data_IF_252699042885
#
_entry.id   IF_252699042885
#
_cell.length_a   1.000
_cell.length_b   1.000
_cell.length_c   1.000
_cell.angle_alpha   90.00
_cell.angle_beta   90.00
_cell.angle_gamma   90.00
#
_symmetry.space_group_name_H-M   'P 1'
#
loop_
_entity.id
_entity.type
_entity.pdbx_description
1 polymer ?
#
# COMPACT_ATOMS: atom_id res chain seq x y z
N UNK A 1 21.71 63.35 5.16
CA UNK A 1 21.53 62.23 5.20
C UNK A 1 20.69 61.50 5.39
N UNK A 2 19.48 61.44 4.30
CA UNK A 2 18.35 60.15 4.72
C UNK A 2 18.90 59.18 4.72
N UNK A 3 19.02 58.38 5.69
CA UNK A 3 18.79 56.87 5.82
C UNK A 3 17.01 56.69 6.07
N UNK A 4 16.59 56.12 4.42
CA UNK A 4 15.57 55.85 4.16
C UNK A 4 16.09 54.43 3.80
N UNK A 5 15.92 53.44 5.17
CA UNK A 5 15.48 52.30 5.11
C UNK A 5 14.61 51.75 3.72
N UNK A 6 15.33 50.58 3.66
CA UNK A 6 13.88 49.80 2.30
C UNK A 6 13.79 48.30 3.19
N UNK A 7 12.66 47.66 3.17
CA UNK A 7 12.26 46.39 3.50
C UNK A 7 13.38 45.40 2.79
N UNK A 8 14.05 44.34 3.60
CA UNK A 8 15.15 43.90 2.30
C UNK A 8 14.52 42.69 1.30
N UNK A 9 13.20 42.62 1.87
CA UNK A 9 12.80 41.29 0.81
C UNK A 9 11.96 42.04 -0.42
N UNK A 10 11.19 43.16 -0.01
CA UNK A 10 10.69 43.72 -1.46
C UNK A 10 10.95 45.19 -2.00
N UNK A 11 11.55 45.86 -1.21
CA UNK A 11 12.45 47.20 -1.38
C UNK A 11 11.47 48.27 -1.05
N UNK A 12 10.31 48.00 -0.06
CA UNK A 12 9.51 49.18 -0.01
C UNK A 12 10.15 49.84 0.95
N UNK A 13 10.08 51.27 1.04
CA UNK A 13 10.23 52.59 1.62
C UNK A 13 10.04 52.07 2.98
N UNK A 14 10.35 52.44 4.12
CA UNK A 14 10.53 52.66 5.05
C UNK A 14 10.99 54.38 5.84
N UNK A 15 9.89 55.56 5.56
CA UNK A 15 10.88 56.82 5.55
C UNK A 15 10.73 57.18 7.07
N UNK A 16 12.23 57.45 7.19
CA UNK A 16 12.36 58.27 8.24
C UNK A 16 10.95 59.05 9.28
N UNK A 17 10.98 58.85 10.49
CA UNK A 17 10.14 59.81 11.20
C UNK A 17 10.49 61.56 11.21
N UNK A 18 9.73 62.16 10.31
CA UNK A 18 10.44 63.54 10.37
C UNK A 18 10.36 63.94 8.59
N UNK A 19 10.62 63.46 7.79
CA UNK A 19 10.39 62.79 6.45
C UNK A 19 9.56 63.68 5.90
N UNK A 20 9.73 64.89 5.39
CA UNK A 20 8.68 65.20 4.63
C UNK A 20 7.68 64.76 3.35
N UNK A 21 8.34 64.19 2.43
CA UNK A 21 7.77 63.75 1.35
C UNK A 21 7.39 62.10 1.37
N UNK A 22 7.11 61.96 2.61
CA UNK A 22 6.62 60.38 3.08
C UNK A 22 5.68 60.03 2.47
N UNK A 23 4.60 60.56 1.89
CA UNK A 23 3.28 60.49 1.14
C UNK A 23 3.50 60.15 -0.33
N UNK A 24 4.81 60.32 -1.14
CA UNK A 24 5.26 59.98 -2.56
C UNK A 24 5.83 58.63 -2.27
N UNK A 25 6.99 58.30 -0.97
CA UNK A 25 7.61 57.29 -0.85
C UNK A 25 6.01 56.19 -0.10
N UNK A 26 5.19 56.24 0.13
CA UNK A 26 4.14 55.11 0.59
C UNK A 26 3.43 55.06 -0.74
N UNK A 27 2.99 56.08 -2.03
CA UNK A 27 2.81 55.85 -2.74
C UNK A 27 3.46 54.94 -3.88
N UNK A 28 4.71 54.85 -3.92
CA UNK A 28 5.72 54.46 -4.35
C UNK A 28 5.33 52.72 -4.15
N UNK A 29 5.12 52.83 -2.57
CA UNK A 29 5.09 51.61 -1.83
C UNK A 29 3.56 50.74 -2.20
N UNK A 30 2.94 51.67 -2.70
CA UNK A 30 1.17 51.05 -3.12
C UNK A 30 1.48 50.35 -4.38
N UNK A 31 2.10 51.01 -5.21
CA UNK A 31 2.56 50.96 -6.91
C UNK A 31 3.46 49.42 -6.80
N UNK A 32 4.32 49.38 -5.41
CA UNK A 32 5.32 48.08 -5.73
C UNK A 32 4.18 46.71 -4.95
N UNK A 33 3.35 46.77 -4.10
CA UNK A 33 2.53 45.66 -3.76
C UNK A 33 1.37 45.28 -4.41
N UNK A 34 1.01 45.77 -5.97
CA UNK A 34 0.07 45.54 -6.73
C UNK A 34 0.89 44.74 -7.87
N UNK A 35 2.12 44.41 -7.14
CA UNK A 35 2.57 44.00 -8.59
C UNK A 35 3.67 42.85 -7.38
N UNK A 36 4.36 43.09 -6.66
CA UNK A 36 4.69 42.19 -5.23
C UNK A 36 4.20 41.28 -4.31
N UNK A 37 2.94 41.01 -4.46
CA UNK A 37 2.12 40.70 -4.06
C UNK A 37 0.98 39.49 -4.66
N UNK A 38 1.66 38.24 -4.48
CA UNK A 38 0.69 37.04 -5.26
C UNK A 38 -0.73 36.96 -4.62
N UNK A 39 -1.50 37.16 -5.64
CA UNK A 39 -3.07 37.13 -5.81
C UNK A 39 -3.00 35.44 -5.76
N UNK A 40 -3.66 34.75 -4.79
CA UNK A 40 -4.21 32.79 -4.60
C UNK A 40 -5.70 33.32 -4.47
N UNK A 41 -6.24 32.57 -5.94
CA UNK A 41 -7.68 31.97 -5.78
C UNK A 41 -7.95 31.29 -6.82
N UNK A 42 -9.34 31.09 -6.95
CA UNK A 42 -9.47 29.67 -8.05
C UNK A 42 -9.22 30.59 -10.02
N UNK A 43 -8.74 29.58 -10.72
CA UNK A 43 -8.30 30.03 -12.03
C UNK A 43 -9.69 30.53 -12.32
N UNK A 44 -11.24 30.28 -12.34
CA UNK A 44 -11.95 30.81 -12.67
C UNK A 44 -12.40 32.39 -12.53
N UNK A 45 -11.32 33.19 -11.30
CA UNK A 45 -12.09 34.45 -11.01
C UNK A 45 -10.59 35.60 -11.49
N UNK A 46 -9.42 34.53 -12.54
CA UNK A 46 -8.02 34.92 -12.48
C UNK A 46 -8.76 36.76 -13.55
N UNK A 47 -10.17 36.58 -14.16
CA UNK A 47 -10.46 38.21 -14.68
C UNK A 47 -10.47 38.90 -13.91
N UNK A 48 -11.32 38.62 -12.45
CA UNK A 48 -11.60 39.57 -11.29
C UNK A 48 -10.64 40.41 -11.17
N UNK A 49 -9.17 40.41 -11.45
CA UNK A 49 -7.95 40.81 -11.33
C UNK A 49 -7.78 41.49 -12.51
N UNK A 50 -6.97 42.72 -11.74
CA UNK A 50 -6.03 43.45 -13.19
C UNK A 50 -4.63 42.91 -13.36
N UNK A 51 -4.37 42.77 -14.06
CA UNK A 51 -2.65 42.33 -14.93
C UNK A 51 -2.05 43.16 -15.08
N UNK A 52 -1.52 43.81 -13.94
CA UNK A 52 0.08 44.69 -13.94
C UNK A 52 0.77 44.32 -14.31
N UNK A 53 1.71 44.68 -14.86
CA UNK A 53 2.57 44.32 -15.63
C UNK A 53 3.71 43.66 -14.29
N UNK A 54 4.31 42.40 -14.30
CA UNK A 54 5.08 41.59 -13.25
C UNK A 54 4.02 41.37 -12.02
N UNK A 55 2.90 41.24 -12.29
CA UNK A 55 1.68 40.72 -10.71
C UNK A 55 1.79 39.55 -11.19
N UNK A 56 1.62 38.63 -10.13
CA UNK A 56 1.63 37.05 -10.09
C UNK A 56 0.25 36.57 -9.21
N UNK A 57 -0.48 35.92 -9.89
CA UNK A 57 -1.71 34.79 -9.72
C UNK A 57 -1.30 33.41 -9.81
N UNK A 58 -1.60 33.22 -8.47
CA UNK A 58 -1.49 31.32 -8.40
C UNK A 58 -3.09 30.63 -8.48
N UNK A 59 -3.42 30.01 -9.62
CA UNK A 59 -4.39 29.64 -9.69
C UNK A 59 -4.43 28.30 -8.43
N UNK A 60 -5.43 27.97 -7.14
CA UNK A 60 -4.95 26.99 -6.33
C UNK A 60 -5.85 26.06 -6.66
N UNK A 61 -6.36 26.10 -7.41
CA UNK A 61 -7.07 24.62 -7.94
C UNK A 61 -6.26 23.71 -8.63
N UNK A 62 -6.05 25.06 -10.07
CA UNK A 62 -4.98 23.92 -11.34
C UNK A 62 -3.66 23.85 -10.73
N UNK A 63 -3.15 24.61 -9.78
CA UNK A 63 -1.68 25.28 -9.29
C UNK A 63 -1.32 25.75 -10.48
N UNK A 64 -1.68 26.95 -11.34
CA UNK A 64 -1.26 27.57 -12.78
C UNK A 64 -0.68 28.78 -12.05
N UNK A 65 0.45 29.09 -12.52
CA UNK A 65 1.30 30.49 -12.33
C UNK A 65 0.65 31.01 -13.37
N UNK A 66 -0.19 32.91 -13.22
CA UNK A 66 -0.07 33.49 -14.37
C UNK A 66 1.36 34.59 -13.95
N UNK A 67 1.51 35.26 -15.14
CA UNK A 67 2.25 36.92 -15.05
C UNK A 67 1.63 37.45 -15.69
N UNK A 68 1.33 38.76 -14.82
CA UNK A 68 0.52 40.39 -15.50
C UNK A 68 1.19 40.70 -16.17
N UNK A 69 1.09 40.74 -17.73
CA UNK A 69 2.00 41.74 -18.72
C UNK A 69 2.08 43.44 -18.49
N UNK A 70 0.82 43.75 -18.01
CA UNK A 70 0.45 45.12 -17.99
C UNK A 70 -1.28 44.93 -18.99
N UNK A 71 -1.51 43.92 -19.47
CA UNK A 71 -3.24 43.81 -20.40
C UNK A 71 -3.71 42.59 -20.45
N UNK A 72 -2.77 41.65 -20.31
CA UNK A 72 -3.37 39.98 -19.81
C UNK A 72 -2.50 39.52 -18.97
N UNK A 73 -2.69 38.43 -18.34
CA UNK A 73 -2.81 37.32 -17.88
C UNK A 73 -2.19 36.14 -18.13
N UNK A 74 -0.69 36.11 -18.25
CA UNK A 74 -0.61 35.05 -19.37
C UNK A 74 0.81 33.84 -18.90
N UNK A 75 -0.25 32.89 -18.94
CA UNK A 75 0.66 31.55 -18.82
C UNK A 75 2.16 31.62 -18.34
N UNK A 76 2.39 31.08 -17.21
CA UNK A 76 3.73 31.15 -17.12
C UNK A 76 4.42 29.77 -16.22
N UNK A 77 3.29 28.80 -15.59
CA UNK A 77 4.18 27.61 -15.22
C UNK A 77 3.11 27.12 -14.59
N UNK A 78 3.08 25.61 -14.66
CA UNK A 78 1.73 25.00 -13.50
C UNK A 78 3.12 24.04 -12.71
N UNK A 79 2.60 24.40 -11.73
CA UNK A 79 3.41 23.46 -10.20
C UNK A 79 2.79 21.98 -10.47
N UNK A 80 4.18 21.01 -10.29
CA UNK A 80 3.93 19.48 -10.90
C UNK A 80 4.20 19.67 -12.59
N UNK A 81 4.23 20.25 -13.62
CA UNK A 81 4.22 19.81 -14.43
C UNK A 81 6.01 19.76 -15.03
N UNK A 82 7.13 19.84 -14.16
CA UNK A 82 8.60 19.67 -14.49
C UNK A 82 9.02 18.27 -13.74
N UNK A 83 9.60 17.67 -14.48
CA UNK A 83 10.77 16.98 -14.29
C UNK A 83 10.71 15.48 -13.48
N UNK A 84 9.95 14.56 -13.58
CA UNK A 84 10.13 13.12 -13.27
C UNK A 84 9.51 12.37 -14.86
N UNK A 85 9.50 11.49 -15.50
CA UNK A 85 9.08 10.87 -16.80
C UNK A 85 8.19 9.99 -16.34
N UNK A 86 7.42 10.14 -15.35
CA UNK A 86 5.93 9.55 -14.85
C UNK A 86 5.41 10.40 -13.86
N UNK A 87 5.90 11.64 -13.90
CA UNK A 87 5.19 12.33 -12.63
C UNK A 87 4.18 13.58 -13.34
N UNK A 88 4.39 13.68 -15.03
CA UNK A 88 3.28 14.25 -16.06
C UNK A 88 1.74 14.55 -16.15
N UNK A 89 1.82 13.31 -16.30
CA UNK A 89 0.65 12.73 -16.83
C UNK A 89 -0.79 12.30 -15.25
N UNK A 90 -0.60 13.39 -14.88
CA UNK A 90 -1.86 13.02 -13.87
C UNK A 90 -3.22 13.65 -14.55
N UNK A 91 -4.37 12.81 -13.81
CA UNK A 91 -5.63 12.76 -14.56
C UNK A 91 -6.89 12.89 -13.15
N UNK A 92 -7.91 12.98 -13.69
CA UNK A 92 -8.13 13.23 -12.03
C UNK A 92 -10.08 12.42 -12.55
N UNK A 93 -10.26 11.34 -11.32
CA UNK A 93 -11.11 10.49 -12.11
C UNK A 93 -12.39 10.95 -11.82
N UNK A 94 -12.52 11.95 -10.92
CA UNK A 94 -13.95 13.12 -11.68
C UNK A 94 -13.95 13.48 -12.78
N UNK A 95 -13.16 13.58 -13.33
CA UNK A 95 -13.76 14.34 -14.76
C UNK A 95 -14.07 13.79 -16.04
N UNK A 96 -14.15 12.05 -15.60
CA UNK A 96 -14.52 11.11 -16.45
C UNK A 96 -15.62 10.66 -16.11
N UNK A 97 -16.55 10.35 -17.34
CA UNK A 97 -17.93 9.90 -17.42
C UNK A 97 -18.07 7.92 -16.91
N UNK A 98 -18.93 7.91 -15.94
CA UNK A 98 -19.09 6.13 -15.12
C UNK A 98 -19.82 6.42 -13.81
N UNK A 99 -20.78 5.53 -14.23
CA UNK A 99 -21.27 4.93 -13.08
C UNK A 99 -21.02 4.82 -11.48
N UNK A 100 -20.10 3.98 -11.87
CA UNK A 100 -18.87 3.38 -10.96
C UNK A 100 -17.40 4.33 -10.98
N UNK A 101 -16.78 4.15 -9.89
CA UNK A 101 -15.40 4.39 -9.60
C UNK A 101 -14.61 4.08 -10.16
N UNK A 102 -14.51 2.83 -10.58
CA UNK A 102 -13.86 1.47 -11.31
C UNK A 102 -13.91 1.88 -12.94
N UNK A 103 -15.23 2.27 -13.49
CA UNK A 103 -15.73 2.57 -14.67
C UNK A 103 -14.83 4.10 -15.32
N UNK A 104 -14.52 5.00 -14.30
CA UNK A 104 -14.23 6.35 -13.90
C UNK A 104 -12.81 6.29 -14.16
N UNK A 105 -12.02 5.36 -13.69
CA UNK A 105 -10.49 5.01 -13.65
C UNK A 105 -9.73 4.25 -14.76
N UNK A 106 -11.03 3.39 -15.31
CA UNK A 106 -10.78 2.54 -16.98
C UNK A 106 -10.96 4.10 -17.80
N UNK A 107 -11.81 4.65 -17.68
CA UNK A 107 -11.93 5.60 -18.62
C UNK A 107 -10.80 6.93 -18.53
N UNK A 108 -9.65 7.52 -17.30
CA UNK A 108 -9.28 8.01 -16.87
C UNK A 108 -7.59 7.43 -17.62
N UNK A 109 -7.55 5.99 -17.17
CA UNK A 109 -6.27 5.34 -17.95
C UNK A 109 -6.34 5.21 -19.21
N UNK A 110 -7.13 4.76 -20.26
CA UNK A 110 -7.41 5.01 -21.36
C UNK A 110 -6.88 6.50 -21.77
N UNK A 111 -7.17 7.66 -21.42
CA UNK A 111 -6.91 8.91 -22.00
C UNK A 111 -5.41 9.53 -21.63
N UNK A 112 -4.78 8.41 -20.64
CA UNK A 112 -3.24 8.97 -20.42
C UNK A 112 -2.15 9.04 -21.60
N UNK A 113 -1.38 9.72 -21.93
CA UNK A 113 -0.28 9.56 -22.90
C UNK A 113 0.18 8.74 -23.21
N UNK A 114 0.36 7.43 -23.90
CA UNK A 114 0.53 6.07 -24.09
C UNK A 114 0.59 5.31 -22.79
N UNK A 115 -0.59 5.49 -22.43
CA UNK A 115 -0.70 4.74 -21.04
C UNK A 115 -0.14 4.80 -19.58
N UNK A 116 1.01 5.78 -20.18
CA UNK A 116 1.77 6.38 -18.59
C UNK A 116 1.30 7.68 -18.01
N UNK A 117 1.33 7.43 -16.74
CA UNK A 117 0.92 8.33 -15.93
C UNK A 117 -0.09 7.60 -14.59
N UNK A 118 -0.98 8.87 -13.69
CA UNK A 118 -1.43 8.65 -12.48
C UNK A 118 -2.67 8.74 -12.39
N UNK A 119 -3.71 8.06 -12.16
CA UNK A 119 -5.25 9.00 -11.97
C UNK A 119 -5.49 9.23 -10.57
N UNK A 120 -5.75 10.64 -10.25
CA UNK A 120 -5.65 10.21 -8.93
C UNK A 120 -7.24 10.46 -8.54
N UNK A 121 -7.71 10.08 -7.04
CA UNK A 121 -9.13 10.03 -6.61
C UNK A 121 -9.49 10.69 -5.31
N UNK A 122 -9.72 12.11 -6.01
CA UNK A 122 -10.19 13.28 -4.68
C UNK A 122 -11.60 12.57 -4.17
N UNK A 123 -12.79 12.86 -3.28
CA UNK A 123 -13.46 13.39 -2.55
C UNK A 123 -14.33 12.98 -3.97
N UNK A 124 -15.81 12.27 -4.06
CA UNK A 124 -16.59 12.01 -5.01
C UNK A 124 -17.62 13.69 -5.16
N UNK A 125 -17.38 14.66 -6.58
CA UNK A 125 -17.69 15.91 -6.63
C UNK A 125 -19.36 16.06 -6.02
N UNK A 126 -20.21 15.20 -5.55
CA UNK A 126 -21.42 15.39 -5.24
C UNK A 126 -21.50 14.98 -3.75
N UNK A 127 -20.36 14.65 -3.38
CA UNK A 127 -20.48 14.65 -1.64
C UNK A 127 -20.74 13.03 -1.25
N UNK A 128 -21.31 12.41 -2.24
CA UNK A 128 -21.76 10.88 -1.67
C UNK A 128 -20.35 9.99 -1.42
N UNK A 129 -20.29 8.58 -1.25
CA UNK A 129 -19.17 7.70 -0.72
C UNK A 129 -19.07 7.31 -2.86
N UNK A 130 -18.14 6.99 -2.86
CA UNK A 130 -17.56 6.11 -4.33
C UNK A 130 -18.14 5.06 -4.67
N UNK A 131 -19.22 4.56 -5.46
CA UNK A 131 -19.65 3.14 -5.52
C UNK A 131 -18.90 2.64 -6.67
N UNK A 132 -18.21 1.47 -6.42
CA UNK A 132 -17.06 0.53 -6.87
C UNK A 132 -17.55 -0.59 -7.21
N UNK A 133 -17.53 -1.05 -8.53
CA UNK A 133 -17.76 -2.43 -9.32
C UNK A 133 -16.90 -3.07 -9.11
N UNK A 134 -16.98 -4.96 -9.32
CA UNK A 134 -15.53 -5.84 -9.53
C UNK A 134 -14.81 -5.56 -10.45
N UNK A 135 -13.67 -4.95 -10.41
CA UNK A 135 -12.65 -4.70 -11.39
C UNK A 135 -11.61 -5.73 -11.92
N UNK A 136 -11.56 -5.53 -12.77
CA UNK A 136 -10.06 -6.68 -13.27
C UNK A 136 -9.40 -5.98 -14.60
N UNK A 137 -7.85 -5.62 -14.37
CA UNK A 137 -7.26 -4.42 -15.15
C UNK A 137 -5.99 -5.34 -15.40
N UNK A 138 -5.81 -5.66 -16.42
CA UNK A 138 -4.04 -5.98 -17.01
C UNK A 138 -3.47 -4.57 -16.75
N UNK A 139 -2.08 -4.40 -16.44
CA UNK A 139 -2.11 -3.26 -16.11
C UNK A 139 -0.74 -3.14 -17.62
N UNK A 140 -0.48 -4.17 -18.37
CA UNK A 140 -0.06 -4.35 -19.52
C UNK A 140 -0.42 -3.81 -20.56
N UNK A 141 -1.48 -3.40 -20.27
CA UNK A 141 -2.60 -3.01 -21.46
C UNK A 141 -2.20 -1.33 -20.91
N UNK A 142 -1.84 -0.70 -20.28
CA UNK A 142 -2.04 0.57 -19.72
C UNK A 142 0.02 0.85 -19.77
N UNK A 143 1.01 0.02 -19.75
CA UNK A 143 1.96 1.00 -19.93
C UNK A 143 2.29 0.61 -18.67
N UNK A 144 1.36 0.09 -17.44
CA UNK A 144 1.22 0.40 -15.69
C UNK A 144 0.05 1.25 -15.35
N UNK A 145 -0.43 0.35 -14.58
CA UNK A 145 -1.55 1.38 -13.84
C UNK A 145 -0.83 1.60 -12.26
N UNK A 146 -1.27 3.31 -12.07
CA UNK A 146 -1.00 3.90 -11.04
C UNK A 146 -2.37 4.35 -10.87
N UNK A 147 -2.46 4.09 -9.64
CA UNK A 147 -4.12 5.01 -8.87
C UNK A 147 -3.67 5.39 -7.41
N UNK A 148 -3.66 6.52 -7.33
CA UNK A 148 -3.87 7.60 -5.92
C UNK A 148 -4.75 8.21 -5.59
N UNK A 149 -5.22 7.63 -4.39
CA UNK A 149 -6.90 7.85 -3.65
C UNK A 149 -6.30 8.67 -2.58
N UNK A 150 -7.44 10.15 -2.39
CA UNK A 150 -6.68 10.93 -1.18
C UNK A 150 -7.15 9.53 0.17
N UNK A 151 -6.63 9.83 0.88
CA UNK A 151 -6.26 8.86 2.45
C UNK A 151 -7.51 9.03 3.00
N UNK A 152 -8.59 10.08 2.82
CA UNK A 152 -10.20 10.14 3.54
C UNK A 152 -11.06 10.34 2.39
N UNK A 153 -11.00 9.52 1.28
CA UNK A 153 -11.95 9.31 0.54
C UNK A 153 -12.40 7.71 0.68
N UNK A 154 -13.76 7.76 0.84
CA UNK A 154 -14.48 6.69 0.86
C UNK A 154 -14.96 5.55 -0.71
N UNK A 155 -14.74 4.79 -0.55
CA UNK A 155 -15.48 3.78 -1.60
C UNK A 155 -16.10 2.89 -0.88
N UNK A 156 -17.42 2.49 -1.59
CA UNK A 156 -17.73 1.40 -1.04
C UNK A 156 -17.92 0.45 -2.37
N UNK A 157 -17.68 -1.68 -1.85
CA UNK A 157 -18.11 -2.09 -2.99
C UNK A 157 -19.22 -3.17 -2.30
N UNK A 158 -20.37 -2.97 -3.28
CA UNK A 158 -21.34 -3.61 -3.08
C UNK A 158 -21.97 -5.01 -4.00
N UNK A 159 -20.65 -5.26 -4.59
CA UNK A 159 -20.95 -6.56 -5.35
C UNK A 159 -20.74 -8.11 -4.97
N UNK A 160 -20.67 -8.72 -5.62
CA UNK A 160 -20.11 -10.61 -5.61
C UNK A 160 -19.05 -10.65 -5.91
N UNK A 161 -18.06 -11.44 -5.42
CA UNK A 161 -16.95 -12.06 -5.82
C UNK A 161 -15.71 -10.95 -4.62
N UNK A 162 -14.30 -10.81 -5.84
CA UNK A 162 -13.95 -9.78 -5.52
C UNK A 162 -13.42 -8.56 -6.21
N UNK A 163 -13.28 -7.75 -5.44
CA UNK A 163 -13.45 -6.37 -5.71
C UNK A 163 -12.33 -6.17 -6.73
N UNK A 164 -10.79 -6.25 -7.06
CA UNK A 164 -9.99 -5.90 -7.24
C UNK A 164 -9.13 -7.05 -8.19
N UNK A 165 -9.31 -7.44 -9.46
CA UNK A 165 -8.57 -8.21 -10.00
C UNK A 165 -7.38 -7.83 -10.58
N UNK A 166 -5.60 -8.03 -10.51
CA UNK A 166 -4.98 -7.72 -11.39
C UNK A 166 -4.50 -9.04 -11.80
N UNK A 167 -4.34 -9.07 -13.18
CA UNK A 167 -4.47 -10.06 -14.02
C UNK A 167 -4.23 -9.72 -15.59
N UNK A 168 -2.13 -9.87 -15.97
CA UNK A 168 -1.62 -9.51 -16.74
C UNK A 168 -1.71 -10.13 -18.37
N UNK A 169 -2.25 -11.29 -17.64
CA UNK A 169 -2.73 -12.57 -19.12
C UNK A 169 -1.41 -13.02 -19.30
N UNK A 170 -0.37 -13.38 -18.39
CA UNK A 170 0.76 -13.63 -18.42
C UNK A 170 1.60 -13.30 -18.97
N UNK A 171 1.49 -12.10 -19.20
CA UNK A 171 2.87 -11.37 -19.68
C UNK A 171 3.33 -10.46 -18.40
N UNK A 172 4.24 -11.53 -17.63
CA UNK A 172 5.37 -10.91 -16.58
C UNK A 172 6.27 -10.34 -17.55
N UNK A 173 6.79 -10.58 -18.42
CA UNK A 173 8.48 -9.61 -18.47
C UNK A 173 7.86 -8.37 -18.90
N UNK A 174 7.03 -7.81 -19.52
CA UNK A 174 6.46 -6.38 -19.39
C UNK A 174 6.28 -6.19 -18.06
N UNK A 175 6.27 -7.00 -17.12
CA UNK A 175 6.22 -5.98 -15.56
C UNK A 175 7.52 -5.89 -14.91
N UNK A 176 8.40 -6.77 -15.27
CA UNK A 176 9.68 -6.82 -15.48
C UNK A 176 10.75 -6.14 -15.82
N UNK A 177 10.64 -6.28 -17.40
CA UNK A 177 11.69 -5.26 -17.88
C UNK A 177 11.04 -4.43 -18.49
N UNK A 178 9.74 -3.48 -18.31
CA UNK A 178 9.08 -2.13 -18.80
C UNK A 178 8.41 -1.38 -17.69
N UNK A 179 8.32 -2.24 -16.75
CA UNK A 179 7.79 -1.77 -15.49
C UNK A 179 6.65 -1.57 -15.40
N UNK A 180 5.88 -2.04 -16.24
CA UNK A 180 4.17 -2.34 -16.44
C UNK A 180 3.86 -2.48 -15.00
N UNK A 181 3.79 -2.07 -14.18
CA UNK A 181 3.47 -2.75 -12.84
C UNK A 181 2.02 -2.19 -12.23
N UNK A 182 1.52 -2.56 -11.24
CA UNK A 182 0.15 -2.07 -10.56
C UNK A 182 0.30 -1.55 -9.11
N UNK A 183 0.35 -0.14 -9.14
CA UNK A 183 -0.08 0.45 -7.85
C UNK A 183 -1.12 0.85 -7.79
N UNK A 184 -1.44 0.89 -5.93
CA UNK A 184 -3.04 1.47 -5.74
C UNK A 184 -2.61 1.99 -4.15
N UNK A 185 -2.82 3.66 -4.03
CA UNK A 185 -2.79 3.67 -2.62
C UNK A 185 -3.35 4.63 -1.95
N UNK A 186 -4.21 3.90 -1.12
CA UNK A 186 -4.92 5.15 0.11
C UNK A 186 -6.12 4.58 -0.44
N UNK A 187 -7.17 5.46 -0.19
CA UNK A 187 -8.50 4.93 0.22
C UNK A 187 -9.18 4.23 1.25
N UNK A 188 -9.98 4.55 1.54
CA UNK A 188 -11.28 3.94 3.02
C UNK A 188 -12.07 3.11 1.97
N UNK A 189 -11.76 1.21 2.41
CA UNK A 189 -12.37 1.04 1.39
C UNK A 189 -13.43 0.04 2.48
N UNK A 190 -15.08 0.02 2.41
CA UNK A 190 -16.19 -0.81 2.95
C UNK A 190 -16.41 -1.78 1.85
N UNK A 191 -16.54 -3.27 2.15
CA UNK A 191 -17.23 -4.19 1.65
C UNK A 191 -18.44 -4.51 2.32
N UNK A 192 -19.71 -4.02 1.25
CA UNK A 192 -21.03 -4.19 2.42
C UNK A 192 -21.63 -5.46 0.88
N UNK A 193 -21.05 -5.65 0.23
CA UNK A 193 -21.73 -6.79 -0.36
C UNK A 193 -21.30 -8.42 -0.07
N UNK A 194 -21.40 -9.24 -0.93
CA UNK A 194 -21.08 -10.62 -0.65
C UNK A 194 -20.19 -10.98 -1.85
N UNK A 195 -18.55 -10.29 -0.87
CA UNK A 195 -17.30 -10.45 -1.39
C UNK A 195 -17.01 -11.70 -0.89
N UNK A 196 -15.68 -12.20 -1.92
CA UNK A 196 -14.81 -13.35 -1.30
C UNK A 196 -13.67 -12.54 -1.70
N UNK A 197 -13.20 -11.35 -1.57
CA UNK A 197 -12.01 -10.59 -0.80
C UNK A 197 -11.98 -9.74 -2.05
N UNK A 198 -10.68 -8.87 -1.28
CA UNK A 198 -11.10 -7.46 -1.93
C UNK A 198 -9.73 -7.22 -3.02
N UNK A 199 -8.74 -7.92 -3.09
CA UNK A 199 -7.49 -7.64 -3.62
C UNK A 199 -7.05 -8.91 -4.02
N UNK A 200 -7.00 -9.14 -5.44
CA UNK A 200 -6.48 -10.63 -5.70
C UNK A 200 -5.49 -10.20 -6.86
N UNK A 201 -4.19 -10.65 -6.80
CA UNK A 201 -3.36 -10.83 -7.68
C UNK A 201 -2.87 -11.79 -8.67
N UNK A 202 -3.16 -12.10 -9.57
CA UNK A 202 -2.82 -13.07 -10.33
C UNK A 202 -1.09 -13.34 -11.17
N UNK A 203 -0.77 -14.09 -10.96
CA UNK A 203 0.61 -13.79 -11.59
C UNK A 203 1.35 -12.49 -11.91
N UNK A 204 1.32 -11.69 -10.50
CA UNK A 204 1.65 -10.49 -10.61
C UNK A 204 3.17 -10.05 -10.17
N UNK A 205 3.89 -9.59 -10.54
CA UNK A 205 4.96 -8.69 -10.06
C UNK A 205 5.51 -7.50 -9.79
N UNK A 206 5.81 -7.18 -8.58
CA UNK A 206 6.34 -5.46 -8.39
C UNK A 206 5.05 -4.91 -8.02
N UNK A 207 3.68 -5.87 -7.72
CA UNK A 207 2.73 -4.71 -7.83
C UNK A 207 3.10 -4.49 -6.12
N UNK A 208 1.94 -2.99 -5.73
CA UNK A 208 2.00 -2.26 -5.10
C UNK A 208 0.54 -1.53 -4.38
N UNK A 209 -0.17 -2.59 -3.27
CA UNK A 209 -1.44 -1.97 -3.03
C UNK A 209 -1.24 -1.37 -1.33
N UNK A 210 -1.32 -0.61 -1.08
CA UNK A 210 -1.10 0.51 0.29
C UNK A 210 -2.62 0.98 0.20
N UNK A 211 -4.04 0.53 0.48
CA UNK A 211 -5.50 0.94 1.08
C UNK A 211 -4.75 1.95 2.35
N UNK A 212 -5.24 2.94 2.18
CA UNK A 212 -5.75 3.39 4.12
C UNK A 212 -6.63 2.47 4.56
N UNK A 213 -7.27 2.09 4.63
CA UNK A 213 -8.51 0.82 5.44
C UNK A 213 -9.11 -0.17 4.45
N UNK A 214 -9.42 -1.27 5.08
CA UNK A 214 -10.33 -2.05 4.06
C UNK A 214 -11.13 -2.52 5.55
N UNK A 215 -12.40 -2.82 5.03
CA UNK A 215 -13.43 -2.96 5.88
C UNK A 215 -14.50 -4.36 5.63
N UNK A 216 -15.43 -5.14 6.26
CA UNK A 216 -16.01 -5.59 5.87
C UNK A 216 -16.25 -7.04 4.52
N UNK A 217 -14.60 -7.61 5.51
CA UNK A 217 -14.27 -9.02 4.61
C UNK A 217 -14.66 -10.43 4.81
N UNK A 218 -15.90 -10.53 5.68
CA UNK A 218 -16.24 -11.60 6.28
C UNK A 218 -17.27 -12.16 5.46
N UNK A 219 -17.78 -13.30 5.04
CA UNK A 219 -18.89 -14.20 4.46
C UNK A 219 -18.94 -15.09 4.89
N UNK A 220 -20.15 -15.91 4.54
CA UNK A 220 -20.99 -17.19 5.67
C UNK A 220 -19.86 -18.24 5.10
N UNK A 221 -18.74 -18.19 4.25
CA UNK A 221 -17.76 -19.66 3.75
C UNK A 221 -16.70 -19.39 5.04
N UNK A 222 -16.63 -18.25 5.07
CA UNK A 222 -15.46 -18.25 5.88
C UNK A 222 -14.13 -17.76 5.19
N UNK A 223 -13.92 -17.65 3.79
CA UNK A 223 -13.13 -17.70 3.14
C UNK A 223 -12.73 -16.21 2.27
N UNK A 224 -13.76 -14.98 2.89
CA UNK A 224 -13.30 -14.06 2.35
C UNK A 224 -11.97 -13.71 3.01
N UNK A 225 -11.33 -12.87 1.89
CA UNK A 225 -9.55 -12.74 2.02
C UNK A 225 -9.62 -11.29 1.78
N UNK A 226 -8.82 -10.68 2.68
CA UNK A 226 -8.23 -9.07 2.19
C UNK A 226 -7.37 -8.92 0.74
N UNK A 227 -6.20 -10.01 1.25
CA UNK A 227 -5.34 -9.87 -0.07
C UNK A 227 -5.33 -11.40 -0.62
N UNK A 228 -5.10 -11.71 -1.80
CA UNK A 228 -4.62 -13.41 -2.04
C UNK A 228 -3.40 -12.63 -3.43
N UNK A 229 -2.92 -13.62 -2.96
CA UNK A 229 -1.84 -13.69 -4.51
C UNK A 229 -1.51 -15.16 -5.39
N UNK A 230 -1.91 -15.42 -6.52
CA UNK A 230 -2.80 -16.26 -6.95
C UNK A 230 -1.60 -16.30 -8.37
N UNK A 231 -0.83 -17.62 -8.03
CA UNK A 231 0.02 -18.03 -9.68
C UNK A 231 -0.95 -19.00 -9.84
N UNK A 232 -0.87 -19.03 -11.13
CA UNK A 232 -1.78 -19.66 -12.10
C UNK A 232 -0.24 -20.05 -13.43
N UNK A 233 -0.08 -19.46 -13.91
CA UNK A 233 0.81 -20.08 -15.62
C UNK A 233 2.35 -19.47 -14.87
N UNK A 234 2.42 -18.45 -13.85
CA UNK A 234 3.70 -17.89 -13.78
C UNK A 234 3.76 -17.34 -12.07
N UNK A 235 4.07 -16.56 -11.60
CA UNK A 235 4.80 -16.76 -10.44
C UNK A 235 4.48 -14.91 -9.74
N UNK A 236 4.33 -14.49 -8.60
CA UNK A 236 3.81 -13.67 -7.82
C UNK A 236 4.97 -13.03 -7.07
N UNK A 237 5.30 -12.63 -7.36
CA UNK A 237 7.15 -11.81 -6.64
C UNK A 237 7.35 -10.25 -6.25
N UNK A 238 7.90 -9.91 -5.42
CA UNK A 238 8.14 -8.33 -4.80
C UNK A 238 6.94 -8.04 -4.84
N UNK A 239 5.80 -8.48 -4.42
CA UNK A 239 4.65 -7.54 -4.04
C UNK A 239 4.59 -7.06 -2.80
N UNK A 240 4.51 -5.62 -2.32
CA UNK A 240 4.55 -4.67 -1.23
C UNK A 240 3.05 -4.44 -1.19
N UNK A 241 2.55 -4.48 0.67
CA UNK A 241 1.45 -4.60 0.40
C UNK A 241 1.47 -4.18 2.40
N UNK A 242 0.51 -2.88 2.42
CA UNK A 242 0.54 -2.15 3.56
C UNK A 242 -0.99 -2.08 3.45
N UNK A 243 -1.28 -1.11 4.61
CA UNK A 243 -2.57 -0.72 5.62
C UNK A 243 -3.16 -1.33 6.52
N UNK A 244 -4.58 -1.36 6.76
CA UNK A 244 -5.18 -1.13 7.69
C UNK A 244 -6.43 -2.29 7.06
N UNK A 245 -6.58 -3.65 7.89
CA UNK A 245 -7.81 -4.65 7.11
C UNK A 245 -7.98 -5.03 8.59
N UNK A 246 -9.93 -4.70 8.64
CA UNK A 246 -10.50 -5.05 9.47
C UNK A 246 -11.79 -6.22 9.26
N UNK A 247 -11.94 -6.61 10.19
CA UNK A 247 -13.36 -7.62 10.04
C UNK A 247 -12.90 -8.68 8.78
N UNK A 248 -12.31 -9.23 8.58
CA UNK A 248 -11.81 -10.35 7.92
C UNK A 248 -11.77 -11.66 8.43
N UNK A 249 -11.67 -12.60 7.43
CA UNK A 249 -11.96 -13.67 7.37
C UNK A 249 -10.59 -14.71 7.51
N UNK A 250 -9.73 -14.20 5.81
CA UNK A 250 -8.63 -14.59 5.75
C UNK A 250 -7.39 -13.24 5.52
N UNK A 251 -6.61 -12.98 5.95
CA UNK A 251 -5.73 -11.49 6.38
C UNK A 251 -5.41 -11.55 4.55
N UNK A 252 -4.72 -12.80 4.42
CA UNK A 252 -3.55 -12.60 3.45
C UNK A 252 -3.43 -14.45 3.29
N UNK A 253 -3.88 -14.67 1.76
CA UNK A 253 -3.86 -15.94 0.81
C UNK A 253 -2.79 -16.16 -0.09
N UNK A 254 -1.92 -16.47 -0.04
CA UNK A 254 -1.03 -17.17 -1.11
C UNK A 254 -1.23 -18.17 -1.61
N UNK A 255 -1.73 -18.75 -2.33
CA UNK A 255 -2.33 -19.53 -3.70
C UNK A 255 -1.27 -20.02 -5.03
N UNK A 256 -0.27 -21.65 -4.59
CA UNK A 256 0.55 -21.50 -5.75
C UNK A 256 0.16 -22.17 -6.84
N UNK A 257 0.84 -22.55 -7.83
CA UNK A 257 0.50 -22.87 -8.97
C UNK A 257 -0.38 -24.45 -8.96
N UNK A 258 0.48 -25.03 -8.22
CA UNK A 258 -0.20 -26.76 -7.38
C UNK A 258 -1.18 -26.67 -7.68
N UNK A 259 -2.05 -25.89 -6.21
CA UNK A 259 -2.94 -25.59 -5.92
C UNK A 259 -3.92 -25.34 -7.39
N UNK A 260 -3.75 -24.15 -8.26
CA UNK A 260 -4.29 -23.81 -8.86
C UNK A 260 -4.94 -24.87 -9.93
N UNK A 261 -4.15 -25.57 -10.34
CA UNK A 261 -4.05 -26.72 -11.29
C UNK A 261 -2.88 -25.98 -12.23
N UNK A 262 -2.52 -25.11 -12.18
CA UNK A 262 -1.59 -24.06 -13.28
C UNK A 262 0.14 -24.55 -13.13
N UNK A 263 0.30 -24.38 -14.45
CA UNK A 263 2.15 -24.81 -15.00
C UNK A 263 3.08 -23.78 -14.44
N UNK A 264 2.68 -22.31 -13.46
CA UNK A 264 3.56 -21.88 -13.10
C UNK A 264 4.26 -22.65 -11.91
N UNK A 265 5.40 -21.83 -11.05
CA UNK A 265 6.17 -21.78 -9.89
C UNK A 265 4.85 -21.93 -8.62
N UNK A 266 5.65 -22.70 -7.47
CA UNK A 266 4.74 -22.34 -6.26
C UNK A 266 5.31 -21.31 -5.36
N UNK A 267 6.32 -20.22 -6.42
CA UNK A 267 7.18 -19.15 -5.04
C UNK A 267 6.03 -17.60 -5.34
N UNK A 268 6.49 -17.41 -4.17
CA UNK A 268 5.95 -15.79 -3.80
C UNK A 268 7.07 -15.33 -3.24
N UNK A 269 8.28 -15.24 -3.49
CA UNK A 269 9.53 -14.67 -3.39
C UNK A 269 9.68 -13.00 -3.15
N UNK A 270 9.76 -12.32 -2.16
CA UNK A 270 10.39 -10.50 -2.09
C UNK A 270 9.03 -10.24 -1.84
N UNK A 271 7.76 -10.76 -1.46
CA UNK A 271 6.58 -10.11 -1.06
C UNK A 271 6.59 -9.79 0.44
N UNK A 272 6.89 -8.20 0.58
CA UNK A 272 6.63 -7.96 1.69
C UNK A 272 5.07 -7.34 2.16
N UNK A 273 4.50 -7.62 3.62
CA UNK A 273 3.48 -7.41 3.60
C UNK A 273 3.78 -6.74 5.41
N UNK A 274 3.14 -5.32 5.53
CA UNK A 274 3.71 -4.47 6.51
C UNK A 274 2.34 -3.83 7.30
N UNK A 275 1.15 -4.31 7.09
CA UNK A 275 -0.52 -4.28 6.97
C UNK A 275 -0.67 -4.98 8.72
N UNK A 276 -1.53 -4.20 8.98
CA UNK A 276 -2.24 -4.67 10.57
C UNK A 276 -3.51 -5.20 9.55
N UNK A 277 -4.07 -6.44 10.77
CA UNK A 277 -5.49 -7.24 10.26
C UNK A 277 -6.17 -7.48 11.81
N UNK A 278 -7.02 -7.04 11.26
CA UNK A 278 -8.00 -7.08 12.84
C UNK A 278 -9.08 -7.77 12.82
N UNK A 279 -9.74 -8.11 13.78
CA UNK A 279 -10.91 -8.82 13.34
C UNK A 279 -10.74 -10.06 12.66
N UNK A 280 -9.15 -10.89 13.08
CA UNK A 280 -9.29 -11.87 12.21
C UNK A 280 -10.00 -13.25 12.33
N UNK A 281 -10.79 -13.69 11.60
CA UNK A 281 -11.74 -15.06 12.24
C UNK A 281 -11.30 -16.68 11.59
N UNK A 282 -10.33 -16.76 10.68
CA UNK A 282 -9.74 -17.66 10.77
C UNK A 282 -8.69 -17.92 10.61
N UNK A 283 -7.72 -17.23 9.14
CA UNK A 283 -6.29 -17.24 8.98
C UNK A 283 -6.07 -15.44 8.95
N UNK A 284 -4.78 -15.66 9.80
CA UNK A 284 -4.46 -14.42 9.51
C UNK A 284 -3.66 -13.92 8.19
N UNK A 285 -2.79 -15.05 7.99
CA UNK A 285 -1.84 -15.53 7.15
C UNK A 285 -1.99 -17.42 6.26
N UNK A 286 -2.58 -17.55 5.34
CA UNK A 286 -2.37 -18.59 4.96
C UNK A 286 -1.55 -18.35 3.63
N UNK A 287 -0.75 -20.00 4.13
CA UNK A 287 0.53 -20.16 3.12
C UNK A 287 -0.01 -21.37 2.80
N UNK A 288 0.13 -21.65 1.27
CA UNK A 288 -0.19 -22.60 0.35
C UNK A 288 1.18 -22.64 -0.61
N UNK A 289 2.21 -23.35 -0.48
CA UNK A 289 3.34 -23.71 -1.73
C UNK A 289 4.41 -23.54 -1.16
N UNK A 290 5.29 -22.85 -1.64
CA UNK A 290 6.89 -22.48 -1.65
C UNK A 290 7.68 -20.70 -1.22
N UNK A 291 7.10 -20.36 0.04
CA UNK A 291 7.55 -19.19 -0.03
C UNK A 291 9.19 -19.06 0.06
N UNK A 292 9.75 -18.15 -0.51
CA UNK A 292 11.04 -17.60 -0.02
C UNK A 292 10.70 -16.18 0.25
N UNK A 293 9.92 -15.50 1.09
CA UNK A 293 9.15 -14.43 1.23
C UNK A 293 9.71 -14.16 2.59
N UNK A 294 9.39 -12.33 2.30
CA UNK A 294 9.74 -11.98 4.08
C UNK A 294 8.24 -11.19 4.31
N UNK A 295 7.81 -11.68 5.68
CA UNK A 295 7.20 -11.32 6.20
C UNK A 295 7.57 -10.08 7.35
N UNK A 296 7.38 -8.82 6.92
CA UNK A 296 8.04 -7.65 7.57
C UNK A 296 7.24 -7.08 8.34
N UNK A 297 7.05 -7.03 9.73
CA UNK A 297 6.05 -5.75 10.41
C UNK A 297 4.51 -6.34 10.01
N UNK A 298 4.14 -7.21 9.84
CA UNK A 298 2.52 -7.44 10.23
C UNK A 298 2.36 -7.22 11.19
N UNK A 299 1.01 -6.86 11.41
CA UNK A 299 0.67 -7.03 12.70
C UNK A 299 -0.75 -7.56 12.55
N UNK A 300 -1.50 -8.84 13.32
CA UNK A 300 -2.51 -9.65 13.24
C UNK A 300 -3.28 -10.16 14.49
N UNK A 301 -4.44 -9.37 14.65
CA UNK A 301 -5.38 -9.36 15.58
C UNK A 301 -6.75 -10.62 15.39
N UNK A 302 -6.23 -11.78 16.14
CA UNK A 302 -7.26 -12.64 16.08
C UNK A 302 -8.55 -12.52 16.67
N UNK A 303 -9.93 -12.89 16.33
CA UNK A 303 -11.44 -12.93 16.93
C UNK A 303 -11.88 -14.19 16.79
N UNK A 304 -11.97 -14.83 15.83
CA UNK A 304 -12.54 -16.13 15.49
C UNK A 304 -12.32 -17.07 17.07
N UNK A 305 -13.18 -17.91 17.19
CA UNK A 305 -12.31 -19.13 17.98
C UNK A 305 -12.15 -19.75 16.83
N UNK A 306 -10.69 -20.73 17.52
CA UNK A 306 -10.06 -21.39 16.18
C UNK A 306 -9.11 -20.52 15.28
N UNK A 307 -8.88 -19.27 15.18
CA UNK A 307 -8.32 -18.37 14.51
C UNK A 307 -7.09 -18.82 14.91
N UNK A 308 -6.34 -18.82 13.38
CA UNK A 308 -4.61 -18.82 13.27
C UNK A 308 -4.20 -17.96 12.67
N UNK A 309 -2.78 -17.10 13.65
CA UNK A 309 -2.47 -15.58 13.10
C UNK A 309 -1.77 -16.48 11.43
N UNK A 310 -0.64 -17.09 11.80
CA UNK A 310 -0.06 -18.21 10.55
C UNK A 310 -0.12 -19.48 10.65
N UNK A 311 -0.56 -20.04 9.16
CA UNK A 311 -1.05 -21.42 8.72
C UNK A 311 -0.03 -21.15 7.36
N UNK A 312 0.69 -22.49 7.96
CA UNK A 312 1.99 -22.60 7.15
C UNK A 312 2.34 -23.90 6.53
N UNK A 313 1.69 -24.31 5.30
CA UNK A 313 1.89 -25.46 4.56
C UNK A 313 2.60 -25.25 3.07
N UNK A 314 3.58 -25.89 3.19
CA UNK A 314 4.86 -26.46 2.22
C UNK A 314 6.09 -25.95 2.56
N UNK A 315 6.64 -25.66 1.60
CA UNK A 315 8.41 -25.43 1.45
C UNK A 315 9.04 -24.07 1.79
N UNK A 316 9.12 -23.31 3.30
CA UNK A 316 9.44 -22.08 3.84
C UNK A 316 10.98 -22.17 3.46
N UNK A 317 11.81 -22.29 2.90
CA UNK A 317 13.48 -22.57 2.92
C UNK A 317 13.72 -21.09 2.72
N UNK A 318 14.36 -20.62 3.60
CA UNK A 318 15.15 -19.10 3.73
C UNK A 318 14.14 -17.80 3.94
N UNK A 319 12.20 -18.33 4.44
CA UNK A 319 11.38 -17.65 4.15
C UNK A 319 11.69 -16.75 6.12
N UNK A 320 11.62 -15.45 5.97
CA UNK A 320 12.07 -14.51 7.21
C UNK A 320 10.52 -14.06 7.52
N UNK A 321 10.71 -14.65 8.74
CA UNK A 321 9.16 -13.70 9.43
C UNK A 321 9.69 -12.74 10.56
N UNK A 322 10.17 -11.25 10.34
CA UNK A 322 10.45 -10.29 11.07
C UNK A 322 9.34 -9.58 11.67
N UNK A 323 9.38 -9.46 12.94
CA UNK A 323 8.18 -8.52 13.53
C UNK A 323 7.01 -8.47 13.86
N UNK A 324 6.34 -9.85 13.25
CA UNK A 324 4.79 -9.87 13.34
C UNK A 324 4.69 -10.26 14.48
N UNK A 325 3.68 -9.68 14.51
CA UNK A 325 2.50 -9.83 16.76
C UNK A 325 1.69 -10.36 15.70
N UNK A 326 1.01 -11.11 17.44
CA UNK A 326 -0.23 -11.52 16.90
C UNK A 326 -1.29 -11.76 18.53
N UNK A 327 -2.41 -10.88 18.37
CA UNK A 327 -3.20 -10.66 19.62
C UNK A 327 -4.20 -11.52 19.64
N UNK A 328 -4.51 -12.15 20.24
CA UNK A 328 -6.34 -12.34 20.55
C UNK A 328 -6.85 -11.39 21.74
N UNK A 329 -8.56 -11.55 20.93
CA UNK A 329 -9.56 -10.49 21.43
C UNK A 329 -10.10 -11.19 22.94
N UNK A 330 -9.96 -12.54 22.71
CA UNK A 330 -10.66 -13.03 23.69
C UNK A 330 -9.89 -13.83 24.23
N UNK A 331 -8.89 -14.53 25.83
CA UNK A 331 -7.79 -15.09 26.34
C UNK A 331 -8.42 -16.33 26.17
N UNK A 332 -9.71 -16.71 26.12
CA UNK A 332 -10.45 -18.15 26.27
C UNK A 332 -10.45 -18.59 25.34
N UNK A 333 -10.62 -18.21 23.68
CA UNK A 333 -10.67 -18.77 23.04
C UNK A 333 -9.71 -19.70 22.56
N UNK A 334 -9.33 -20.83 21.72
CA UNK A 334 -8.46 -21.50 21.28
C UNK A 334 -7.92 -21.22 19.67
N UNK A 335 -6.82 -19.97 20.10
CA UNK A 335 -6.52 -19.37 18.98
C UNK A 335 -4.95 -20.07 19.18
N UNK A 336 -4.55 -19.85 17.52
CA UNK A 336 -2.87 -20.39 17.28
C UNK A 336 -2.31 -19.19 16.45
N UNK A 337 -0.78 -18.93 17.35
CA UNK A 337 -0.18 -17.95 16.46
C UNK A 337 0.10 -18.89 15.39
N UNK A 338 0.88 -20.04 15.03
CA UNK A 338 1.30 -20.94 14.12
C UNK A 338 0.59 -22.27 13.85
N UNK A 339 0.24 -22.61 13.08
CA UNK A 339 -0.20 -23.79 12.26
C UNK A 339 0.88 -24.47 11.31
N UNK A 340 0.66 -25.73 11.59
CA UNK A 340 1.94 -26.33 10.55
C UNK A 340 0.62 -27.27 8.97
N UNK A 341 0.53 -27.20 8.23
CA UNK A 341 0.13 -27.93 6.91
C UNK A 341 0.74 -28.97 6.82
N UNK A 342 -0.23 -29.76 6.49
CA UNK A 342 0.19 -31.69 5.81
C UNK A 342 1.37 -31.58 5.21
N UNK A 343 2.09 -30.69 4.41
CA UNK A 343 3.41 -30.57 3.17
C UNK A 343 3.95 -29.87 3.91
N UNK A 344 4.21 -29.43 5.14
CA UNK A 344 5.21 -28.12 6.11
C UNK A 344 6.66 -28.75 5.76
N UNK A 345 7.70 -28.82 5.09
CA UNK A 345 9.25 -29.14 4.55
C UNK A 345 9.68 -27.46 4.99
N UNK A 346 10.72 -27.52 5.97
CA UNK A 346 11.82 -26.48 6.36
C UNK A 346 10.99 -25.45 7.22
N UNK A 347 11.15 -24.72 7.80
CA UNK A 347 10.79 -23.72 8.95
C UNK A 347 11.34 -22.30 8.46
N UNK A 348 10.36 -21.31 8.24
CA UNK A 348 10.84 -20.16 8.22
C UNK A 348 12.07 -19.53 9.62
N UNK A 349 12.76 -18.71 9.45
CA UNK A 349 13.78 -17.93 10.30
C UNK A 349 12.62 -17.18 11.13
N UNK A 350 12.73 -17.44 12.59
CA UNK A 350 11.47 -16.05 13.09
C UNK A 350 12.57 -15.31 13.68
N UNK A 351 12.15 -13.76 13.75
CA UNK A 351 13.10 -12.87 13.74
C UNK A 351 12.56 -12.09 14.60
N UNK A 352 12.52 -11.70 16.16
CA UNK A 352 11.89 -10.19 17.17
C UNK A 352 10.44 -10.31 17.38
N UNK A 353 10.02 -11.38 16.84
CA UNK A 353 8.29 -11.73 17.49
C UNK A 353 8.05 -11.32 18.76
N UNK A 354 7.12 -10.22 18.54
CA UNK A 354 7.21 -9.55 20.33
C UNK A 354 5.99 -10.05 20.81
N UNK A 355 5.74 -10.53 20.93
CA UNK A 355 4.28 -11.06 21.77
C UNK A 355 4.93 -12.28 22.90
N UNK A 356 4.90 -11.72 24.49
CA UNK A 356 5.31 -12.60 25.16
C UNK A 356 4.30 -13.35 25.94
N UNK A 357 3.22 -13.67 25.35
CA UNK A 357 2.20 -14.68 25.69
C UNK A 357 1.81 -15.30 24.58
N UNK A 358 2.57 -15.65 23.59
CA UNK A 358 1.10 -16.71 22.44
C UNK A 358 2.01 -18.42 21.78
N UNK A 359 3.61 -18.19 22.40
CA UNK A 359 4.28 -19.46 22.63
C UNK A 359 4.56 -20.42 23.98
N UNK A 360 2.88 -20.49 24.01
CA UNK A 360 2.35 -21.23 25.11
C UNK A 360 2.76 -22.33 25.61
N UNK A 361 3.65 -23.01 25.06
CA UNK A 361 4.28 -24.34 25.24
C UNK A 361 5.85 -24.43 24.81
N UNK A 362 6.76 -24.82 25.50
CA UNK A 362 7.77 -25.61 24.68
C UNK A 362 7.88 -26.33 23.77
N UNK A 363 6.70 -27.34 23.51
CA UNK A 363 6.47 -28.01 22.36
C UNK A 363 6.02 -27.32 21.19
N UNK A 364 5.58 -25.86 21.21
CA UNK A 364 5.80 -25.23 20.23
C UNK A 364 6.30 -24.32 19.15
N UNK A 365 7.59 -23.94 19.98
CA UNK A 365 8.61 -23.50 19.28
C UNK A 365 8.93 -24.79 18.78
N UNK A 366 9.24 -26.25 19.82
CA UNK A 366 9.98 -27.65 19.56
C UNK A 366 9.45 -28.07 17.98
N UNK A 367 8.12 -27.58 18.09
CA UNK A 367 7.81 -28.96 16.87
C UNK A 367 8.64 -27.51 15.05
N UNK A 368 8.36 -26.46 15.13
CA UNK A 368 8.75 -25.44 14.40
C UNK A 368 10.18 -25.94 14.23
N UNK A 369 11.36 -25.86 14.87
CA UNK A 369 12.28 -26.24 14.89
C UNK A 369 12.73 -27.58 14.52
N UNK A 370 12.20 -28.90 14.44
CA UNK A 370 12.32 -30.25 14.70
C UNK A 370 13.04 -30.10 15.68
N UNK A 371 12.78 -29.62 17.32
CA UNK A 371 13.08 -29.77 18.25
C UNK A 371 12.50 -30.54 19.04
N UNK A 372 12.85 -31.68 20.19
CA UNK A 372 11.57 -32.64 20.82
C UNK A 372 12.18 -32.71 22.14
N UNK A 373 11.47 -32.19 22.85
CA UNK A 373 11.48 -31.81 24.46
C UNK A 373 11.21 -32.83 25.40
N UNK A 374 12.16 -33.54 25.99
CA UNK A 374 12.01 -35.47 26.80
C UNK A 374 12.40 -34.75 28.05
N UNK A 375 11.90 -34.33 29.39
CA UNK A 375 12.24 -33.92 30.26
C UNK A 375 12.74 -32.97 30.25
N UNK A 376 14.39 -32.78 30.64
CA UNK A 376 15.37 -31.69 30.55
C UNK A 376 16.31 -31.76 29.48
N UNK A 377 16.16 -32.36 28.18
CA UNK A 377 16.97 -32.42 27.02
C UNK A 377 15.98 -31.43 25.86
N UNK A 378 16.94 -30.49 25.72
CA UNK A 378 16.43 -29.64 23.90
C UNK A 378 17.18 -31.20 23.26
N UNK A 379 16.61 -31.70 22.69
CA UNK A 379 16.91 -32.30 20.89
C UNK A 379 16.34 -31.70 19.98
N UNK A 380 17.17 -31.15 19.02
CA UNK A 380 17.29 -30.74 18.10
C UNK A 380 17.87 -31.40 16.58
N UNK A 381 16.56 -32.01 16.12
CA UNK A 381 17.16 -32.97 14.96
C UNK A 381 16.63 -32.13 13.43
N UNK A 382 17.97 -32.52 13.18
CA UNK A 382 17.91 -31.87 11.39
C UNK A 382 17.47 -32.64 10.54
N UNK A 383 16.29 -32.63 10.25
CA UNK A 383 15.40 -32.76 9.27
C UNK A 383 15.64 -33.60 7.96
N UNK A 384 16.94 -33.20 7.24
CA UNK A 384 17.62 -33.78 6.37
C UNK A 384 18.68 -34.95 6.70
N UNK A 385 18.72 -35.06 8.04
CA UNK A 385 19.82 -35.93 8.04
C UNK A 385 19.74 -35.95 9.67
N UNK A 386 18.80 -36.96 10.20
CA UNK A 386 18.25 -37.29 11.67
C UNK A 386 19.51 -37.95 12.52
N UNK A 387 20.43 -38.34 11.75
CA UNK A 387 21.54 -39.00 12.46
C UNK A 387 22.87 -37.34 13.05
N UNK A 388 22.60 -36.39 12.37
CA UNK A 388 23.29 -35.13 13.32
C UNK A 388 21.95 -34.72 14.19
N UNK A 389 21.41 -35.03 15.02
CA UNK A 389 21.09 -34.56 16.52
C UNK A 389 21.78 -33.95 17.20
N UNK A 390 21.78 -33.17 18.17
CA UNK A 390 22.31 -32.37 19.16
C UNK A 390 21.59 -32.24 20.13
N UNK A 391 22.04 -32.64 21.12
CA UNK A 391 21.61 -32.61 22.73
C UNK A 391 21.82 -31.49 23.30
N UNK A 392 21.14 -30.46 24.16
CA UNK A 392 21.75 -29.20 24.73
C UNK A 392 20.75 -29.73 25.93
N UNK A 393 21.85 -29.75 27.12
CA UNK A 393 21.53 -29.56 28.52
C UNK A 393 20.98 -28.26 28.73
N UNK A 394 20.51 -28.52 30.56
CA UNK A 394 20.27 -27.05 31.21
C UNK A 394 21.43 -26.23 31.35
N UNK A 395 22.68 -27.35 31.92
CA UNK A 395 23.55 -26.60 32.09
C UNK A 395 24.19 -26.26 31.41
N UNK A 396 24.37 -26.10 30.11
CA UNK A 396 24.92 -25.35 28.37
C UNK A 396 25.77 -26.35 27.42
N UNK A 397 25.28 -27.60 28.67
CA UNK A 397 26.53 -28.71 27.62
C UNK A 397 25.70 -29.44 26.41
N UNK A 398 26.67 -29.14 25.09
CA UNK A 398 25.76 -29.86 24.14
C UNK A 398 26.16 -31.19 23.77
N UNK A 399 25.43 -31.88 23.79
CA UNK A 399 26.47 -33.61 22.74
C UNK A 399 25.97 -33.41 22.11
N UNK A 400 26.63 -33.67 20.64
CA UNK A 400 26.67 -34.20 19.81
C UNK A 400 26.68 -35.50 19.40
N UNK A 401 25.64 -36.15 19.13
CA UNK A 401 25.08 -37.59 18.76
C UNK A 401 25.67 -37.74 17.20
N UNK A 402 27.05 -38.04 16.84
CA UNK A 402 27.48 -38.35 15.58
C UNK A 402 27.12 -40.14 15.75
N UNK A 403 26.92 -40.97 14.71
CA UNK A 403 26.98 -42.27 13.93
C UNK A 403 27.82 -41.57 12.98
N UNK A 404 29.58 -41.22 13.48
CA UNK A 404 30.18 -41.15 12.27
C UNK A 404 30.72 -39.75 12.21
#
# INVERSE_FOLDING_TARGET
MSNDESTGNHGYNTPAKGTKDWGRLLNENFSLLDRGVEIRDAAANRNDYEPKNGAKFLAIDTKTVYLGDGSEWREFATFGSGGDDTAGNEVFASEYDGATLDERIDAALADLPNGQGRVRVGPNPDGTVWQWSAWTVDPTAYSGVHIDIDRNVRIEYQGDGVAITVDPAGDLRSQDTFGHRFTLEGGIWENTGNTTGWFRGIDVNRAVVHPAHVSGLTNDAGDCFGIQLRNNAYWSEDVDVDGKYVDVDVGVDLVPASMTGGSGTDSFHDCRFFGTFTGVQNYGFRWEGEPFDVVCGATVILAGEEATAHYLNGNFQDAVFQGSDSESINPTDTQSSFELGPDYYHGPLLLNHTDHRGVDSASDIAALFGIEVQGQQLRIKNLNRPETAFTMYRDGTVDFTSNE
#
